data_IF_703721374231
#
_entry.id   IF_703721374231
#
_cell.length_a   1.000
_cell.length_b   1.000
_cell.length_c   1.000
_cell.angle_alpha   90.00
_cell.angle_beta   90.00
_cell.angle_gamma   90.00
#
_symmetry.space_group_name_H-M   'P 1'
#
loop_
_entity.id
_entity.type
_entity.pdbx_description
1 polymer ?
#
# COMPACT_ATOMS: atom_id res chain seq x y z
N UNK A 1 -11.70 25.09 -11.90
CA UNK A 1 -10.52 23.93 -12.32
C UNK A 1 -9.36 25.30 -12.25
N UNK A 2 -8.09 24.56 -11.46
CA UNK A 2 -6.85 25.16 -10.94
C UNK A 2 -5.79 24.58 -12.61
N UNK A 3 -5.28 25.43 -13.15
CA UNK A 3 -4.05 25.53 -13.92
C UNK A 3 -2.85 25.70 -13.11
N UNK A 4 -2.13 24.53 -13.16
CA UNK A 4 -0.66 24.63 -12.78
C UNK A 4 0.22 24.01 -13.37
N UNK A 5 1.89 25.04 -13.46
CA UNK A 5 2.99 24.55 -14.50
C UNK A 5 3.35 23.45 -13.30
N UNK A 6 4.42 22.44 -14.23
CA UNK A 6 4.80 21.62 -13.18
C UNK A 6 6.62 21.07 -14.10
N UNK A 7 7.48 21.41 -13.48
CA UNK A 7 8.44 20.78 -13.88
C UNK A 7 9.06 19.43 -14.28
N UNK A 8 8.70 18.72 -15.26
CA UNK A 8 9.51 17.27 -15.21
C UNK A 8 10.96 17.00 -16.04
N UNK A 9 11.12 16.04 -15.62
CA UNK A 9 12.41 15.43 -16.22
C UNK A 9 12.14 15.36 -17.84
N UNK A 10 12.79 15.37 -18.64
CA UNK A 10 12.58 14.68 -20.02
C UNK A 10 12.70 13.36 -20.56
N UNK A 11 13.30 12.26 -20.12
CA UNK A 11 12.73 11.29 -19.90
C UNK A 11 11.24 10.70 -19.23
N UNK A 12 10.88 11.23 -18.12
CA UNK A 12 9.33 11.43 -17.90
C UNK A 12 8.37 11.98 -18.32
N UNK A 13 8.93 12.57 -19.21
CA UNK A 13 7.76 14.19 -20.10
C UNK A 13 7.96 12.74 -21.33
N UNK A 14 8.98 12.42 -22.03
CA UNK A 14 8.70 10.79 -23.13
C UNK A 14 7.82 10.28 -22.93
N UNK A 15 7.84 9.63 -21.53
CA UNK A 15 7.15 8.27 -21.08
C UNK A 15 5.72 8.57 -20.75
N UNK A 16 5.35 9.87 -19.98
CA UNK A 16 4.28 10.17 -20.40
C UNK A 16 3.42 9.87 -21.78
N UNK A 17 4.34 10.95 -22.40
CA UNK A 17 3.56 11.74 -23.98
C UNK A 17 3.49 9.92 -24.84
N UNK A 18 4.43 8.80 -24.67
CA UNK A 18 4.08 7.70 -25.06
C UNK A 18 2.86 6.70 -24.47
N UNK A 19 2.81 6.71 -22.65
CA UNK A 19 1.82 6.42 -22.10
C UNK A 19 0.32 7.35 -22.55
N UNK A 20 -0.01 7.90 -22.80
CA UNK A 20 -0.91 8.50 -23.27
C UNK A 20 -2.07 8.33 -24.49
N UNK A 21 -0.44 8.82 -25.39
CA UNK A 21 -1.30 7.89 -26.77
C UNK A 21 -1.94 6.51 -27.03
N UNK A 22 -0.26 5.76 -26.20
CA UNK A 22 -1.04 4.26 -26.35
C UNK A 22 -3.10 4.55 -25.29
N UNK A 23 -2.95 5.14 -24.69
CA UNK A 23 -4.73 5.14 -23.81
C UNK A 23 -5.38 5.89 -24.61
N UNK A 24 -4.75 6.47 -26.00
CA UNK A 24 -5.70 7.57 -26.45
C UNK A 24 -6.44 8.99 -25.44
N UNK A 25 -5.48 9.11 -24.59
CA UNK A 25 -6.00 10.52 -23.61
C UNK A 25 -4.51 11.66 -23.95
N UNK A 26 -5.24 12.97 -23.35
CA UNK A 26 -4.32 13.97 -23.29
C UNK A 26 -3.18 13.48 -21.87
N UNK A 27 -2.07 14.14 -22.20
CA UNK A 27 -1.35 13.85 -21.08
C UNK A 27 -1.51 14.32 -19.47
N UNK A 28 -2.27 15.64 -19.90
CA UNK A 28 -3.22 16.12 -18.51
C UNK A 28 -4.58 15.52 -17.70
N UNK A 29 -4.74 14.59 -18.86
CA UNK A 29 -5.95 13.80 -18.00
C UNK A 29 -5.31 12.88 -18.01
N UNK A 30 -3.57 12.22 -18.44
CA UNK A 30 -3.18 11.07 -17.94
C UNK A 30 -2.73 11.83 -16.28
N UNK A 31 -1.99 12.21 -16.14
CA UNK A 31 -1.69 12.74 -15.02
C UNK A 31 -2.74 13.31 -14.03
N UNK A 32 -3.32 13.78 -14.32
CA UNK A 32 -5.34 13.90 -13.34
C UNK A 32 -5.50 12.64 -12.76
N UNK A 33 -6.26 11.72 -13.79
CA UNK A 33 -6.58 10.34 -13.00
C UNK A 33 -5.10 9.56 -12.41
N UNK A 34 -4.13 9.73 -12.54
CA UNK A 34 -2.96 9.25 -11.91
C UNK A 34 -2.79 10.27 -10.58
N UNK A 35 -3.04 11.61 -9.97
CA UNK A 35 -2.42 11.99 -9.21
C UNK A 35 -3.64 11.93 -8.21
N UNK A 36 -5.54 11.61 -8.74
CA UNK A 36 -6.58 11.50 -8.10
C UNK A 36 -6.15 9.85 -7.46
N UNK A 37 -5.93 8.47 -8.33
CA UNK A 37 -5.99 7.51 -7.91
C UNK A 37 -4.44 7.45 -6.70
N UNK A 38 -3.53 8.12 -6.66
CA UNK A 38 -1.94 8.49 -5.52
C UNK A 38 -2.96 9.17 -4.42
N UNK A 39 -3.59 10.18 -4.71
CA UNK A 39 -4.21 10.83 -3.49
C UNK A 39 -5.17 10.16 -2.58
N UNK A 40 -5.54 9.53 -2.78
CA UNK A 40 -6.91 8.51 -2.12
C UNK A 40 -6.27 6.88 -1.92
N UNK A 41 -5.04 7.17 -2.21
CA UNK A 41 -4.56 5.39 -1.41
C UNK A 41 -3.73 5.74 -0.35
N UNK A 42 -4.58 5.68 0.52
CA UNK A 42 -4.18 5.22 2.18
C UNK A 42 -3.57 4.41 1.90
N UNK A 43 -1.70 4.35 2.85
CA UNK A 43 -0.42 2.62 2.35
C UNK A 43 -1.35 1.69 3.39
N UNK A 44 -1.97 2.95 5.09
CA UNK A 44 -2.33 1.71 6.15
C UNK A 44 -3.57 1.06 5.68
N UNK A 45 -4.34 1.81 4.58
CA UNK A 45 -5.22 0.86 4.08
C UNK A 45 -5.20 -0.47 3.55
N UNK A 46 -4.47 0.30 2.28
CA UNK A 46 -3.85 -1.44 1.70
C UNK A 46 -2.95 -2.33 2.58
N UNK A 47 -2.40 -2.05 3.68
CA UNK A 47 -1.96 -2.84 4.48
C UNK A 47 -3.44 -3.61 5.23
N UNK A 48 -3.63 -3.10 5.93
CA UNK A 48 -5.07 -3.63 6.25
C UNK A 48 -5.92 -4.82 5.74
N UNK A 49 -6.81 -4.01 4.08
CA UNK A 49 -7.05 -4.58 3.16
C UNK A 49 -5.99 -6.22 2.62
N UNK A 50 -5.08 -6.22 2.69
CA UNK A 50 -3.89 -7.50 2.21
C UNK A 50 -3.88 -8.07 3.38
N UNK A 51 -4.29 -7.53 4.62
CA UNK A 51 -4.18 -8.45 6.02
C UNK A 51 -5.85 -9.26 6.00
N UNK A 52 -6.82 -8.17 6.31
CA UNK A 52 -8.13 -9.10 5.72
C UNK A 52 -8.39 -9.74 4.61
N UNK A 53 -7.50 -10.01 3.48
CA UNK A 53 -7.89 -10.86 2.31
C UNK A 53 -7.18 -12.26 2.51
N UNK A 54 -6.37 -12.48 3.70
CA UNK A 54 -5.57 -13.54 3.82
C UNK A 54 -6.31 -14.57 4.25
N UNK A 55 -6.73 -15.85 3.54
CA UNK A 55 -7.34 -16.90 4.55
C UNK A 55 -6.33 -17.65 5.46
N UNK A 56 -6.41 -17.79 6.89
CA UNK A 56 -5.51 -19.10 7.34
C UNK A 56 -5.26 -20.61 6.59
N UNK A 57 -4.28 -20.64 6.68
CA UNK A 57 -3.93 -22.12 5.91
C UNK A 57 -4.76 -23.20 6.82
N UNK A 58 -5.17 -24.32 6.32
CA UNK A 58 -6.19 -25.61 6.60
C UNK A 58 -5.57 -25.88 8.34
N UNK A 59 -4.19 -26.02 7.92
CA UNK A 59 -3.83 -26.30 9.25
C UNK A 59 -4.23 -25.24 10.84
N UNK A 60 -4.52 -23.99 10.49
CA UNK A 60 -4.67 -23.34 11.33
C UNK A 60 -5.98 -23.12 11.26
N UNK A 61 -7.08 -23.74 10.90
CA UNK A 61 -8.45 -23.26 10.61
C UNK A 61 -9.14 -23.63 11.97
N UNK A 62 -9.05 -24.38 13.17
CA UNK A 62 -9.27 -24.55 14.08
C UNK A 62 -8.31 -23.70 15.13
N UNK A 63 -7.32 -22.56 14.79
CA UNK A 63 -6.20 -22.06 15.96
C UNK A 63 -6.30 -20.77 15.76
N UNK A 64 -7.57 -19.98 16.63
CA UNK A 64 -7.31 -18.89 17.23
C UNK A 64 -5.93 -17.96 17.70
N UNK A 65 -6.13 -16.95 16.36
CA UNK A 65 -5.01 -16.51 16.23
C UNK A 65 -4.70 -15.73 17.14
N UNK A 66 -5.37 -15.33 18.55
CA UNK A 66 -4.87 -14.27 19.44
C UNK A 66 -4.39 -14.61 20.78
N UNK A 67 -4.75 -16.04 20.48
CA UNK A 67 -3.79 -17.51 21.56
C UNK A 67 -2.87 -17.92 21.22
N UNK A 68 -3.01 -18.27 19.76
CA UNK A 68 -1.21 -18.54 19.22
C UNK A 68 -0.53 -17.34 19.29
N UNK A 69 -0.59 -16.14 18.77
CA UNK A 69 0.67 -15.36 19.52
C UNK A 69 0.73 -15.29 21.09
N UNK A 70 -0.07 -15.11 21.75
CA UNK A 70 -0.24 -14.94 23.35
C UNK A 70 0.91 -16.31 23.88
N UNK A 71 0.55 -17.70 23.14
CA UNK A 71 1.05 -18.68 23.41
C UNK A 71 2.72 -18.36 22.90
N UNK A 72 3.33 -18.28 22.03
CA UNK A 72 4.79 -17.49 21.47
C UNK A 72 5.11 -16.55 22.33
N UNK A 73 4.40 -15.74 22.59
CA UNK A 73 4.84 -14.50 23.25
C UNK A 73 4.80 -14.27 24.67
N UNK A 74 4.06 -15.70 25.56
CA UNK A 74 4.78 -15.57 26.87
C UNK A 74 5.51 -16.84 27.00
N UNK A 75 5.77 -17.73 25.88
CA UNK A 75 7.21 -18.67 25.76
C UNK A 75 8.52 -17.83 25.47
N UNK A 76 8.08 -16.64 24.69
CA UNK A 76 9.40 -15.92 24.45
C UNK A 76 9.76 -14.50 25.55
N UNK A 77 11.03 -15.05 25.92
CA UNK A 77 11.72 -14.14 27.40
C UNK A 77 11.89 -12.71 27.27
N UNK A 78 10.91 -11.93 26.78
CA UNK A 78 10.92 -10.55 27.07
C UNK A 78 11.36 -10.16 27.92
N UNK A 79 12.69 -9.70 28.80
CA UNK A 79 12.60 -9.02 29.82
C UNK A 79 11.99 -8.04 30.02
N UNK A 80 11.47 -7.89 30.83
CA UNK A 80 10.56 -6.36 31.61
C UNK A 80 11.87 -5.48 31.72
N UNK A 81 12.55 -4.04 31.56
CA UNK A 81 13.59 -3.50 31.96
C UNK A 81 13.13 -2.94 33.84
N UNK A 82 12.10 -3.29 34.43
CA UNK A 82 11.47 -3.68 35.75
C UNK A 82 12.53 -4.39 36.94
N UNK A 83 12.98 -5.79 36.51
CA UNK A 83 13.74 -6.73 37.02
C UNK A 83 15.21 -6.33 37.39
N UNK A 84 15.55 -4.99 37.48
CA UNK A 84 17.09 -4.89 38.02
C UNK A 84 16.89 -4.39 39.52
#
# INVERSE_FOLDING_TARGET
>A
MHRTQIYLQDDLYEHLKLRAASMRVSISELIRGTLERDIHKDPAADAQAFFERLKPLESFATTDASTYVRNIRSKSRIMHPTDA
#
